data_IF_504400493419
#
_entry.id   IF_504400493419
#
_cell.length_a   1.000
_cell.length_b   1.000
_cell.length_c   1.000
_cell.angle_alpha   90.00
_cell.angle_beta   90.00
_cell.angle_gamma   90.00
#
_symmetry.space_group_name_H-M   'P 1'
#
loop_
_entity.id
_entity.type
_entity.pdbx_description
1 polymer ?
#
# COMPACT_ATOMS: atom_id res chain seq x y z
N UNK A 1 70.26 -13.76 -11.13
CA UNK A 1 69.96 -14.33 -9.49
C UNK A 1 68.74 -14.65 -8.74
N UNK A 2 68.73 -16.27 -9.09
CA UNK A 2 67.60 -16.52 -8.50
C UNK A 2 67.11 -16.59 -6.82
N UNK A 3 66.02 -16.20 -6.79
CA UNK A 3 65.24 -15.93 -5.34
C UNK A 3 65.69 -17.08 -4.47
N UNK A 4 66.56 -17.23 -3.30
CA UNK A 4 66.99 -18.61 -2.63
C UNK A 4 65.57 -19.08 -2.15
N UNK A 5 65.33 -20.75 -2.43
CA UNK A 5 63.88 -21.53 -2.61
C UNK A 5 63.32 -20.77 -1.31
N UNK A 6 63.91 -21.06 0.42
CA UNK A 6 63.31 -20.02 1.33
C UNK A 6 62.49 -19.26 1.23
N UNK A 7 63.08 -17.74 0.50
CA UNK A 7 61.80 -16.85 -0.09
C UNK A 7 61.29 -16.91 -0.51
N UNK A 8 61.29 -18.08 -1.87
CA UNK A 8 59.53 -18.16 -2.25
C UNK A 8 58.26 -18.91 -1.48
N UNK A 9 59.62 -19.81 -0.56
CA UNK A 9 58.26 -20.37 0.53
C UNK A 9 57.16 -19.73 0.94
N UNK A 10 58.23 -18.68 1.69
CA UNK A 10 57.80 -17.63 2.41
C UNK A 10 56.88 -16.66 2.02
N UNK A 11 56.81 -16.35 0.27
CA UNK A 11 55.79 -15.48 -0.30
C UNK A 11 54.36 -16.23 -0.52
N UNK A 12 54.45 -17.70 -0.78
CA UNK A 12 53.21 -18.61 -1.25
C UNK A 12 52.91 -18.88 0.04
N UNK A 13 53.37 -18.52 1.34
CA UNK A 13 52.65 -18.69 2.41
C UNK A 13 51.83 -17.65 3.08
N UNK A 14 52.84 -16.15 2.71
CA UNK A 14 52.55 -15.34 2.90
C UNK A 14 50.71 -14.96 2.05
N UNK A 15 51.20 -15.48 0.63
CA UNK A 15 50.23 -15.19 -0.10
C UNK A 15 48.91 -15.71 0.02
N UNK A 16 48.94 -17.23 0.29
CA UNK A 16 47.66 -18.58 0.70
C UNK A 16 47.15 -17.49 2.21
N UNK A 17 48.00 -17.17 3.05
CA UNK A 17 47.37 -16.67 4.43
C UNK A 17 46.50 -15.00 3.82
N UNK A 18 46.81 -14.31 3.07
CA UNK A 18 46.39 -13.20 2.66
C UNK A 18 45.00 -13.66 2.04
N UNK A 19 45.09 -14.80 1.09
CA UNK A 19 43.56 -15.02 0.19
C UNK A 19 42.77 -15.71 1.45
N UNK A 20 43.35 -16.39 2.25
CA UNK A 20 42.43 -17.05 3.66
C UNK A 20 41.73 -15.79 4.48
N UNK A 21 42.33 -14.99 4.72
CA UNK A 21 42.28 -13.77 5.48
C UNK A 21 41.02 -12.91 5.02
N UNK A 22 41.56 -12.57 3.74
CA UNK A 22 40.51 -11.92 2.94
C UNK A 22 39.58 -12.09 2.77
N UNK A 23 39.28 -13.63 2.18
CA UNK A 23 38.52 -14.69 1.73
C UNK A 23 37.03 -14.67 3.38
N UNK A 24 37.73 -14.81 4.59
CA UNK A 24 37.05 -14.84 5.70
C UNK A 24 36.63 -13.95 6.00
N UNK A 25 37.24 -12.71 5.85
CA UNK A 25 36.64 -11.02 6.37
C UNK A 25 35.54 -11.08 5.50
N UNK A 26 35.98 -10.88 4.01
CA UNK A 26 35.10 -10.57 2.98
C UNK A 26 33.44 -11.85 3.13
N UNK A 27 33.42 -12.85 3.62
CA UNK A 27 32.80 -13.98 3.89
C UNK A 27 31.84 -13.39 5.20
N UNK A 28 32.46 -12.81 5.91
CA UNK A 28 31.89 -12.40 7.35
C UNK A 28 31.21 -11.48 7.49
N UNK A 29 31.59 -9.97 6.33
CA UNK A 29 30.89 -8.83 6.33
C UNK A 29 30.08 -9.15 5.17
N UNK A 30 30.15 -9.73 4.58
CA UNK A 30 28.69 -9.93 3.68
C UNK A 30 27.73 -10.75 4.07
N UNK A 31 27.77 -11.46 5.10
CA UNK A 31 27.37 -12.38 5.68
C UNK A 31 26.77 -11.49 6.57
N UNK A 32 27.63 -10.81 7.93
CA UNK A 32 27.11 -9.97 8.64
C UNK A 32 25.67 -9.11 7.72
N UNK A 33 26.65 -8.34 6.73
CA UNK A 33 25.57 -6.76 6.05
C UNK A 33 24.31 -7.54 5.45
N UNK A 34 24.35 -9.18 4.34
CA UNK A 34 22.95 -9.34 4.28
C UNK A 34 21.87 -9.94 5.08
N UNK A 35 22.49 -10.14 6.68
CA UNK A 35 21.68 -10.27 7.57
C UNK A 35 20.84 -9.64 8.22
N UNK A 36 21.74 -8.49 8.26
CA UNK A 36 21.40 -7.04 8.78
C UNK A 36 20.05 -6.39 7.53
N UNK A 37 20.58 -6.63 6.16
CA UNK A 37 19.61 -5.46 5.51
C UNK A 37 18.48 -6.67 5.19
N UNK A 38 18.32 -8.22 5.61
CA UNK A 38 17.24 -8.66 4.82
C UNK A 38 16.69 -8.75 5.95
N UNK A 39 16.76 -8.55 7.79
CA UNK A 39 16.33 -8.51 9.07
C UNK A 39 15.09 -6.86 8.80
N UNK A 40 16.17 -6.11 7.93
CA UNK A 40 15.51 -4.55 8.23
C UNK A 40 15.02 -4.47 7.13
N UNK A 41 14.63 -5.26 6.38
CA UNK A 41 13.72 -5.31 5.33
C UNK A 41 12.26 -6.09 5.27
N UNK A 42 12.35 -7.36 5.97
CA UNK A 42 11.52 -7.90 6.57
C UNK A 42 10.73 -7.95 8.02
N UNK A 43 11.33 -6.99 8.26
CA UNK A 43 10.40 -5.77 9.61
C UNK A 43 9.81 -5.25 8.72
N UNK A 44 10.29 -4.58 7.93
CA UNK A 44 9.65 -3.24 7.88
C UNK A 44 8.27 -3.37 6.41
N UNK A 45 8.37 -4.57 5.62
CA UNK A 45 7.51 -4.87 4.85
C UNK A 45 6.42 -6.08 6.04
N UNK A 46 7.12 -6.95 6.68
CA UNK A 46 5.92 -7.46 7.81
C UNK A 46 4.86 -6.29 8.73
N UNK A 47 5.75 -5.66 9.25
CA UNK A 47 4.73 -4.14 9.80
C UNK A 47 4.17 -3.79 9.11
N UNK A 48 4.83 -3.27 7.99
CA UNK A 48 3.25 -2.76 6.78
C UNK A 48 2.12 -3.46 6.19
N UNK A 49 2.42 -4.58 5.72
CA UNK A 49 1.69 -5.63 5.96
C UNK A 49 0.25 -6.11 7.09
N UNK A 50 1.01 -5.75 7.90
CA UNK A 50 0.42 -5.70 9.61
C UNK A 50 -0.71 -4.84 9.63
N UNK A 51 0.52 -3.53 9.16
CA UNK A 51 -0.87 -2.60 9.58
C UNK A 51 -2.27 -2.82 8.27
N UNK A 52 -1.99 -3.08 6.76
CA UNK A 52 -2.70 -2.88 6.40
C UNK A 52 -4.06 -4.11 6.34
N UNK A 53 -3.29 -5.82 6.75
CA UNK A 53 -4.41 -6.61 7.16
C UNK A 53 -5.22 -5.56 8.42
N UNK A 54 -5.00 -4.98 9.65
CA UNK A 54 -5.23 -4.82 10.40
C UNK A 54 -6.73 -3.96 10.07
N UNK A 55 -6.37 -2.54 9.44
CA UNK A 55 -6.77 -1.28 8.55
C UNK A 55 -8.29 -2.63 7.96
N UNK A 56 -7.84 -3.14 7.14
CA UNK A 56 -9.04 -4.09 6.36
C UNK A 56 -10.23 -4.85 7.49
N UNK A 57 -9.11 -5.92 8.48
CA UNK A 57 -10.08 -6.40 9.33
C UNK A 57 -11.43 -4.78 10.17
N UNK A 58 -10.48 -3.75 10.13
CA UNK A 58 -11.41 -2.95 11.14
C UNK A 58 -12.69 -2.71 10.55
N UNK A 59 -12.25 -2.10 8.82
CA UNK A 59 -13.50 -1.81 7.71
C UNK A 59 -14.32 -2.95 7.51
N UNK A 60 -13.74 -4.24 7.58
CA UNK A 60 -14.51 -5.10 7.00
C UNK A 60 -15.74 -5.27 8.68
N UNK A 61 -15.24 -5.15 9.57
CA UNK A 61 -16.10 -5.49 10.87
C UNK A 61 -17.05 -4.36 11.23
N UNK A 62 -16.59 -3.51 10.72
CA UNK A 62 -17.47 -1.93 11.14
C UNK A 62 -18.21 -1.96 10.08
N UNK A 63 -18.51 -2.21 8.61
CA UNK A 63 -19.55 -2.80 7.83
C UNK A 63 -19.85 -3.41 7.90
N UNK A 64 -19.54 -4.83 8.60
CA UNK A 64 -20.48 -5.81 8.71
C UNK A 64 -21.64 -5.70 10.12
N UNK A 65 -21.09 -5.00 11.20
CA UNK A 65 -21.60 -4.47 12.37
C UNK A 65 -22.70 -3.79 11.89
N UNK A 66 -23.06 -2.65 10.80
CA UNK A 66 -23.22 -1.35 10.77
C UNK A 66 -24.50 -1.55 9.99
N UNK A 67 -23.59 -2.59 8.41
CA UNK A 67 -24.37 -2.92 7.35
C UNK A 67 -25.25 -4.01 7.30
N UNK A 68 -24.68 -5.06 8.00
CA UNK A 68 -25.15 -6.81 8.08
C UNK A 68 -24.18 -7.45 7.13
N UNK A 69 -24.97 -8.26 6.47
CA UNK A 69 -23.92 -9.11 5.38
C UNK A 69 -23.67 -8.28 4.05
N UNK A 70 -22.16 -8.23 3.76
CA UNK A 70 -21.59 -7.37 2.96
C UNK A 70 -22.36 -7.70 1.07
N UNK A 71 -23.32 -6.69 0.76
CA UNK A 71 -23.96 -6.68 -0.24
C UNK A 71 -22.94 -6.28 -0.82
N UNK A 72 -22.85 -6.80 -2.71
CA UNK A 72 -21.77 -7.07 -3.39
C UNK A 72 -21.43 -5.39 -3.84
N UNK A 73 -22.20 -4.11 -3.41
CA UNK A 73 -21.82 -3.03 -3.78
C UNK A 73 -21.11 -2.50 -2.71
N UNK A 74 -20.96 -3.01 -1.09
CA UNK A 74 -20.02 -2.58 -0.53
C UNK A 74 -18.46 -3.81 -0.38
N UNK A 75 -18.57 -4.28 -0.55
CA UNK A 75 -17.73 -5.71 -0.69
C UNK A 75 -16.29 -5.08 -1.87
N UNK A 76 -16.85 -4.74 -2.95
CA UNK A 76 -15.30 -4.45 -3.67
C UNK A 76 -14.93 -2.98 -3.13
N UNK A 77 -15.15 -2.34 -2.29
CA UNK A 77 -14.90 -1.12 -1.69
C UNK A 77 -14.08 -1.40 -0.42
N UNK A 78 -14.04 -2.33 -0.08
CA UNK A 78 -13.32 -2.46 1.07
C UNK A 78 -11.91 -2.33 1.04
N UNK A 79 -11.42 -3.12 0.03
CA UNK A 79 -9.51 -2.87 -0.48
C UNK A 79 -9.13 -1.49 -0.40
N UNK A 80 -9.88 -0.53 -1.81
CA UNK A 80 -9.42 0.91 -1.67
C UNK A 80 -9.98 1.25 -0.07
N UNK A 81 -11.02 1.41 1.09
CA UNK A 81 -10.85 1.58 1.92
C UNK A 81 -10.20 1.84 3.15
N UNK A 82 -8.95 0.28 2.99
CA UNK A 82 -8.05 0.05 3.15
C UNK A 82 -6.86 0.60 3.12
N UNK A 83 -6.43 0.88 2.05
CA UNK A 83 -5.80 1.75 1.00
C UNK A 83 -5.80 3.35 1.65
N UNK A 84 -6.65 3.85 2.12
CA UNK A 84 -6.73 5.06 2.47
C UNK A 84 -5.78 5.51 3.92
N UNK A 85 -5.47 7.14 4.04
CA UNK A 85 -4.69 7.18 5.45
C UNK A 85 -5.47 6.74 6.39
N UNK A 86 -5.06 6.91 7.50
CA UNK A 86 -5.59 6.96 8.87
C UNK A 86 -6.52 7.45 9.09
N UNK A 87 -5.89 8.87 9.15
CA UNK A 87 -6.77 9.96 9.25
C UNK A 87 -8.23 9.92 8.83
N UNK A 88 -7.85 9.79 6.80
CA UNK A 88 -8.82 10.04 6.10
C UNK A 88 -10.20 8.62 6.28
N UNK A 89 -9.64 7.42 6.44
CA UNK A 89 -10.18 6.45 7.21
C UNK A 89 -10.86 6.62 8.21
N UNK A 90 -10.07 6.78 9.03
CA UNK A 90 -11.09 6.60 10.41
C UNK A 90 -11.98 8.15 10.90
N UNK A 91 -12.07 9.01 9.96
CA UNK A 91 -13.34 10.04 9.57
C UNK A 91 -14.06 9.54 8.61
N UNK A 92 -14.07 8.50 7.79
CA UNK A 92 -15.10 7.93 6.63
C UNK A 92 -16.22 7.23 7.44
N UNK A 93 -14.94 6.09 7.92
CA UNK A 93 -15.41 5.26 9.58
C UNK A 93 -16.63 5.50 10.26
N UNK A 94 -15.80 7.13 10.70
CA UNK A 94 -17.31 7.67 11.57
C UNK A 94 -18.63 7.83 10.98
N UNK A 95 -18.21 8.22 9.28
CA UNK A 95 -19.34 8.73 8.96
C UNK A 95 -20.18 7.32 8.39
N UNK A 96 -19.68 6.54 8.32
CA UNK A 96 -20.51 5.64 8.13
C UNK A 96 -21.33 5.08 9.43
N UNK A 97 -20.48 5.36 10.52
CA UNK A 97 -21.55 4.50 11.53
C UNK A 97 -22.70 5.97 11.75
N UNK A 98 -22.46 6.58 11.29
CA UNK A 98 -23.77 7.57 11.15
C UNK A 98 -24.77 7.43 10.13
N UNK A 99 -24.59 6.35 9.66
CA UNK A 99 -25.17 5.56 8.42
C UNK A 99 -27.02 5.36 9.22
N UNK A 100 -27.65 5.14 8.44
CA UNK A 100 -28.64 4.16 8.35
C UNK A 100 -28.00 2.75 8.74
N UNK A 101 -29.16 1.87 9.04
CA UNK A 101 -28.49 0.48 9.10
C UNK A 101 -29.33 -0.02 7.99
N UNK A 102 -30.16 0.40 6.88
CA UNK A 102 -31.57 -0.11 5.90
C UNK A 102 -30.71 0.11 4.42
N UNK A 103 -31.71 -0.05 3.54
CA UNK A 103 -30.96 0.13 2.22
C UNK A 103 -30.22 1.54 1.65
N UNK A 104 -31.61 2.27 2.73
CA UNK A 104 -30.59 3.81 1.71
C UNK A 104 -29.68 4.22 2.37
N UNK A 105 -29.48 3.58 3.81
CA UNK A 105 -27.98 3.73 4.22
C UNK A 105 -26.71 2.70 3.59
N UNK A 106 -27.19 1.82 3.16
CA UNK A 106 -26.31 1.46 2.16
C UNK A 106 -25.70 2.25 0.75
N UNK A 107 -26.51 2.60 0.15
CA UNK A 107 -27.04 3.28 -1.18
C UNK A 107 -25.99 4.36 -0.81
N UNK A 108 -25.33 4.74 0.31
CA UNK A 108 -24.84 6.24 0.64
C UNK A 108 -23.72 5.90 0.60
N UNK A 109 -23.06 4.95 1.30
CA UNK A 109 -21.83 4.28 0.89
C UNK A 109 -20.88 4.61 0.29
N UNK A 110 -21.17 4.23 -1.17
CA UNK A 110 -20.03 4.43 -2.56
C UNK A 110 -20.25 6.20 -2.74
N UNK A 111 -21.18 6.83 -2.10
CA UNK A 111 -21.12 8.30 -2.45
C UNK A 111 -19.95 8.83 -1.44
N UNK A 112 -20.09 8.65 -0.32
CA UNK A 112 -18.84 8.52 0.63
C UNK A 112 -17.65 8.39 0.58
N UNK A 113 -17.75 6.72 -0.36
CA UNK A 113 -16.30 6.54 -0.53
C UNK A 113 -15.46 7.81 -1.91
N UNK A 114 -16.09 7.73 -2.46
CA UNK A 114 -16.25 8.00 -3.59
C UNK A 114 -15.36 9.82 -3.69
N UNK A 115 -16.53 10.57 -3.02
CA UNK A 115 -16.74 11.94 -2.44
C UNK A 115 -15.14 11.84 -1.63
N UNK A 116 -15.19 10.94 -0.49
CA UNK A 116 -13.34 11.14 -0.01
C UNK A 116 -12.10 10.89 -0.79
N UNK A 117 -12.53 9.74 -1.84
CA UNK A 117 -10.96 9.86 -2.44
C UNK A 117 -10.97 10.93 -3.16
N UNK A 118 -11.99 11.58 -3.93
CA UNK A 118 -11.92 12.70 -4.82
C UNK A 118 -11.14 13.66 -4.02
N UNK A 119 -12.12 13.71 -2.94
CA UNK A 119 -11.42 15.16 -1.67
C UNK A 119 -10.06 15.19 -1.77
N UNK A 120 -9.83 13.97 -1.16
CA UNK A 120 -8.19 12.90 -0.74
C UNK A 120 -7.14 13.70 -2.64
N UNK A 121 -7.96 13.01 -3.80
CA UNK A 121 -6.69 13.20 -4.61
C UNK A 121 -6.75 14.66 -5.44
N UNK A 122 -7.98 15.63 -5.37
CA UNK A 122 -8.41 16.85 -6.26
C UNK A 122 -8.51 17.74 -5.27
N UNK A 123 -8.78 17.92 -3.81
CA UNK A 123 -8.84 18.70 -3.04
C UNK A 123 -10.09 19.36 -2.99
N UNK A 124 -10.29 20.90 -3.25
CA UNK A 124 -11.72 21.49 -3.14
C UNK A 124 -13.07 21.16 -3.95
N UNK A 125 -14.36 20.94 -3.12
CA UNK A 125 -14.96 20.55 -4.04
C UNK A 125 -15.86 21.93 -4.92
N UNK A 126 -15.46 22.02 -6.08
CA UNK A 126 -15.74 22.81 -6.83
C UNK A 126 -17.42 22.41 -7.69
N UNK A 127 -17.27 23.08 -9.06
CA UNK A 127 -18.93 23.16 -9.88
C UNK A 127 -18.48 21.46 -10.74
N UNK A 128 -17.28 20.66 -10.62
CA UNK A 128 -16.77 19.71 -11.44
C UNK A 128 -16.83 18.41 -10.59
N UNK A 129 -16.94 18.96 -8.87
CA UNK A 129 -17.19 18.07 -7.97
C UNK A 129 -18.13 16.91 -8.38
N UNK A 130 -19.43 17.76 -7.77
CA UNK A 130 -20.63 17.01 -7.67
C UNK A 130 -21.28 15.84 -8.89
N UNK A 131 -20.16 16.93 -10.59
CA UNK A 131 -20.29 15.99 -11.92
C UNK A 131 -19.19 14.68 -11.83
N UNK A 132 -18.27 14.76 -10.92
CA UNK A 132 -16.56 13.58 -10.64
C UNK A 132 -17.97 12.92 -10.12
N UNK A 133 -18.39 12.92 -9.08
CA UNK A 133 -18.78 11.85 -8.45
C UNK A 133 -20.01 11.16 -8.84
N UNK A 134 -20.81 12.04 -9.62
CA UNK A 134 -22.29 11.18 -10.20
C UNK A 134 -21.40 10.64 -11.07
N UNK A 135 -20.88 10.59 -11.77
CA UNK A 135 -20.20 9.79 -13.17
C UNK A 135 -19.26 8.19 -12.48
N UNK A 136 -18.51 8.37 -11.79
CA UNK A 136 -18.33 7.62 -10.52
C UNK A 136 -19.35 6.24 -9.89
N UNK A 137 -20.31 7.29 -9.70
CA UNK A 137 -21.44 6.40 -8.84
C UNK A 137 -22.39 5.58 -10.01
N UNK A 138 -21.90 6.00 -11.31
CA UNK A 138 -22.83 5.55 -12.73
C UNK A 138 -21.85 4.34 -12.84
N UNK A 139 -21.22 3.93 -12.06
CA UNK A 139 -20.23 2.85 -12.55
C UNK A 139 -20.29 1.61 -11.77
N UNK A 140 -20.56 0.58 -12.46
CA UNK A 140 -20.36 -0.85 -11.16
C UNK A 140 -19.67 -0.84 -10.38
N UNK A 141 -20.12 -1.64 -9.33
CA UNK A 141 -19.53 -1.56 -8.00
C UNK A 141 -17.55 -2.30 -8.23
N UNK A 142 -17.51 -3.02 -8.98
CA UNK A 142 -16.13 -3.92 -9.51
C UNK A 142 -15.42 -2.61 -10.19
N UNK A 143 -15.83 -1.86 -11.09
CA UNK A 143 -15.58 -0.89 -11.52
C UNK A 143 -15.04 0.17 -10.76
N UNK A 144 -15.42 0.59 -10.33
CA UNK A 144 -15.60 2.08 -9.26
C UNK A 144 -14.48 1.58 -8.20
N UNK A 145 -14.87 0.66 -7.59
CA UNK A 145 -13.40 -0.04 -7.12
C UNK A 145 -12.16 -0.31 -7.53
N UNK A 146 -11.94 -0.68 -8.63
CA UNK A 146 -10.82 -0.25 -9.32
C UNK A 146 -10.01 0.73 -9.79
N UNK A 147 -10.97 1.71 -10.05
CA UNK A 147 -10.82 3.46 -10.47
C UNK A 147 -10.48 3.67 -9.41
N UNK A 148 -10.82 3.21 -7.93
CA UNK A 148 -10.44 4.25 -6.86
C UNK A 148 -9.16 3.61 -6.50
N UNK A 149 -8.51 2.59 -7.00
CA UNK A 149 -7.39 2.22 -6.56
C UNK A 149 -6.22 2.69 -7.30
N UNK A 150 -6.42 3.12 -8.30
CA UNK A 150 -5.77 3.84 -9.57
C UNK A 150 -6.03 5.76 -9.58
N UNK A 151 -6.87 6.05 -8.68
CA UNK A 151 -7.00 7.19 -8.44
C UNK A 151 -6.41 7.92 -8.38
N UNK A 152 -5.16 7.48 -7.11
CA UNK A 152 -3.85 8.22 -6.86
C UNK A 152 -2.53 8.62 -8.49
N UNK A 153 -3.03 7.62 -9.52
CA UNK A 153 -2.12 7.88 -10.76
C UNK A 153 -3.25 8.91 -11.51
N UNK A 154 -4.34 9.17 -12.09
CA UNK A 154 -4.78 10.19 -12.57
C UNK A 154 -4.96 11.10 -12.26
N UNK A 155 -4.51 11.92 -13.34
CA UNK A 155 -3.96 13.34 -12.94
C UNK A 155 -6.14 13.92 -13.09
N UNK A 156 -6.07 15.71 -12.31
CA UNK A 156 -7.87 16.18 -12.46
C UNK A 156 -8.37 16.10 -13.80
N UNK A 157 -6.93 16.78 -14.85
CA UNK A 157 -7.67 17.40 -16.52
C UNK A 157 -7.99 15.52 -17.29
N UNK A 158 -7.17 14.62 -16.40
CA UNK A 158 -7.39 13.38 -17.54
C UNK A 158 -8.50 13.09 -17.20
N UNK A 159 -8.78 12.98 -15.59
CA UNK A 159 -10.00 12.51 -14.75
C UNK A 159 -11.20 13.45 -16.11
N UNK A 160 -11.55 14.28 -15.84
CA UNK A 160 -12.03 15.02 -16.12
C UNK A 160 -12.63 15.17 -17.69
N UNK A 161 -11.62 14.49 -18.45
CA UNK A 161 -11.53 14.30 -20.34
C UNK A 161 -12.01 13.27 -20.23
N UNK A 162 -11.81 12.52 -19.42
CA UNK A 162 -12.70 11.10 -19.59
C UNK A 162 -13.90 10.68 -18.66
N UNK A 163 -14.74 11.31 -17.75
CA UNK A 163 -15.58 11.04 -17.20
C UNK A 163 -16.63 12.72 -16.93
N UNK A 164 -16.16 13.47 -17.98
CA UNK A 164 -16.74 14.99 -17.55
C UNK A 164 -17.81 15.53 -18.13
N UNK A 165 -18.27 14.41 -18.67
CA UNK A 165 -19.27 14.44 -20.48
C UNK A 165 -20.84 14.10 -19.47
#
# INVERSE_FOLDING_TARGET
MALAPLFQQKLEEAIQQGIQQGVQQGIQQGVQQGRQEGVQQGRQEGAQQGVQQGKRLIVENLLRVRFGEFSDRILPLVEPLSGLPSEDLTLLLLQFSQLSGDELGVEEVPRLVVEAFLKLRFGESDDDFARMVESLLALSSDELASLLLQLSQVSRDDFLARFGE
#
